data_IF_109510207044
#
_entry.id   IF_109510207044
#
_cell.length_a   1.000
_cell.length_b   1.000
_cell.length_c   1.000
_cell.angle_alpha   90.00
_cell.angle_beta   90.00
_cell.angle_gamma   90.00
#
_symmetry.space_group_name_H-M   'P 1'
#
loop_
_entity.id
_entity.type
_entity.pdbx_description
1 polymer ?
#
# COMPACT_ATOMS: atom_id res chain seq x y z
N UNK A 1 5.95 -6.29 21.65
CA UNK A 1 5.34 -7.39 20.36
C UNK A 1 3.88 -8.04 20.17
N UNK A 2 2.95 -8.14 21.47
CA UNK A 2 1.83 -8.97 21.04
C UNK A 2 0.74 -7.99 20.29
N UNK A 3 1.24 -6.81 20.02
CA UNK A 3 0.12 -5.55 19.33
C UNK A 3 0.62 -6.10 17.78
N UNK A 4 1.82 -6.19 17.35
CA UNK A 4 2.01 -6.65 15.93
C UNK A 4 1.51 -7.83 15.47
N UNK A 5 1.55 -8.59 16.66
CA UNK A 5 1.07 -10.39 15.91
C UNK A 5 -0.91 -9.79 15.93
N UNK A 6 -1.22 -8.99 16.68
CA UNK A 6 -2.80 -8.51 16.18
C UNK A 6 -2.76 -7.52 15.56
N UNK A 7 -2.12 -7.16 14.90
CA UNK A 7 -2.30 -6.24 13.80
C UNK A 7 -2.43 -7.27 12.50
N UNK A 8 -1.40 -7.97 12.66
CA UNK A 8 -1.10 -9.33 11.57
C UNK A 8 -2.35 -10.44 11.49
N UNK A 9 -2.96 -10.38 12.61
CA UNK A 9 -3.98 -11.25 12.49
C UNK A 9 -5.14 -11.08 12.16
N UNK A 10 -5.46 -9.26 12.38
CA UNK A 10 -6.21 -8.70 12.10
C UNK A 10 -5.98 -8.57 10.54
N UNK A 11 -5.05 -8.15 9.63
CA UNK A 11 -5.36 -8.10 8.35
C UNK A 11 -5.08 -10.04 7.71
N UNK A 12 -4.46 -10.78 8.87
CA UNK A 12 -5.05 -12.25 7.97
C UNK A 12 -6.72 -12.63 7.90
N UNK A 13 -6.69 -12.39 8.83
CA UNK A 13 -8.89 -12.46 8.81
C UNK A 13 -9.62 -11.67 8.06
N UNK A 14 -9.23 -10.34 7.41
CA UNK A 14 -9.27 -9.76 6.12
C UNK A 14 -9.67 -10.56 5.04
N UNK A 15 -8.54 -11.43 5.16
CA UNK A 15 -8.27 -12.14 3.88
C UNK A 15 -8.63 -13.64 3.52
N UNK A 16 -9.23 -14.22 4.90
CA UNK A 16 -9.12 -15.00 4.64
C UNK A 16 -11.22 -15.73 4.34
N UNK A 17 -12.06 -14.36 3.94
CA UNK A 17 -13.37 -14.81 3.18
C UNK A 17 -13.24 -15.06 1.97
N UNK A 18 -13.32 -16.37 1.24
CA UNK A 18 -12.93 -16.62 -0.18
C UNK A 18 -13.95 -16.33 -1.18
N UNK A 19 -14.08 -16.27 -2.81
CA UNK A 19 -14.22 -16.86 -3.86
C UNK A 19 -13.26 -16.06 -4.62
N UNK A 20 -13.35 -16.66 -6.17
CA UNK A 20 -12.67 -16.08 -7.12
C UNK A 20 -13.55 -15.54 -8.18
N UNK A 21 -13.63 -14.19 -8.17
CA UNK A 21 -15.05 -13.51 -9.14
C UNK A 21 -14.21 -12.44 -10.08
N UNK A 22 -14.59 -11.82 -11.23
CA UNK A 22 -13.67 -10.91 -11.96
C UNK A 22 -13.65 -9.56 -11.17
N UNK A 23 -12.18 -9.02 -11.29
CA UNK A 23 -11.85 -7.65 -10.28
C UNK A 23 -13.04 -6.99 -9.32
N UNK A 24 -13.06 -7.55 -8.31
CA UNK A 24 -14.31 -6.97 -7.49
C UNK A 24 -13.39 -5.68 -7.37
N UNK A 25 -14.50 -4.69 -7.53
CA UNK A 25 -13.78 -3.34 -7.27
C UNK A 25 -13.92 -2.97 -5.78
N UNK A 26 -12.52 -2.67 -5.59
CA UNK A 26 -12.02 -2.55 -4.30
C UNK A 26 -12.82 -1.63 -3.14
N UNK A 27 -13.65 -2.24 -1.97
CA UNK A 27 -14.48 -1.72 -1.16
C UNK A 27 -13.85 -0.64 -0.48
N UNK A 28 -14.63 0.56 -0.66
CA UNK A 28 -13.95 1.78 -0.02
C UNK A 28 -13.68 1.24 1.91
N UNK A 29 -14.56 1.02 2.40
CA UNK A 29 -14.50 0.15 3.84
C UNK A 29 -13.02 -0.74 4.06
N UNK A 30 -12.83 -1.50 2.94
CA UNK A 30 -11.92 -2.33 3.04
C UNK A 30 -10.57 -1.06 2.69
N UNK A 31 -10.31 -0.28 1.74
CA UNK A 31 -9.52 0.26 2.14
C UNK A 31 -9.45 1.02 3.43
N UNK A 32 -10.08 1.67 3.86
CA UNK A 32 -10.07 2.71 5.28
C UNK A 32 -9.29 1.51 5.73
N UNK A 33 -9.76 0.52 6.08
CA UNK A 33 -9.65 -0.01 7.48
C UNK A 33 -8.22 -0.88 7.16
N UNK A 34 -8.14 -1.48 5.91
CA UNK A 34 -6.23 -1.81 5.49
C UNK A 34 -5.61 -0.99 5.65
N UNK A 35 -5.82 0.65 5.48
CA UNK A 35 -4.85 1.13 5.72
C UNK A 35 -4.53 1.57 7.01
N UNK A 36 -5.39 1.78 7.60
CA UNK A 36 -5.53 1.95 9.45
C UNK A 36 -4.83 1.28 9.60
N UNK A 37 -4.38 -0.41 9.60
CA UNK A 37 -4.23 -1.64 9.98
C UNK A 37 -2.17 -1.22 9.18
N UNK A 38 -2.27 -0.95 7.89
CA UNK A 38 -1.40 -0.66 7.52
C UNK A 38 -0.07 0.56 8.62
N UNK A 39 -0.77 1.22 8.80
CA UNK A 39 -0.18 2.49 9.50
C UNK A 39 -0.03 1.80 11.01
N UNK A 40 -0.75 1.67 11.54
CA UNK A 40 -0.59 0.51 12.70
C UNK A 40 0.93 -0.19 12.78
N UNK A 41 0.68 -1.06 11.78
CA UNK A 41 1.93 -2.19 11.42
C UNK A 41 3.31 -0.91 11.45
N UNK A 42 3.02 -0.11 10.29
CA UNK A 42 4.61 1.07 10.01
C UNK A 42 4.95 1.12 11.27
N UNK A 43 3.77 1.79 12.55
CA UNK A 43 3.89 2.50 13.57
C UNK A 43 4.96 1.21 14.46
N UNK A 44 4.32 0.17 14.80
CA UNK A 44 4.94 -0.85 15.70
C UNK A 44 5.87 -1.55 14.91
N UNK A 45 6.40 -1.59 13.63
CA UNK A 45 7.64 -1.86 12.91
C UNK A 45 9.19 -0.90 13.66
N UNK A 46 8.12 0.66 14.33
CA UNK A 46 9.23 1.51 14.10
C UNK A 46 9.85 2.05 12.57
N UNK A 47 9.06 1.36 11.99
CA UNK A 47 9.33 2.02 10.22
C UNK A 47 9.66 3.82 10.04
N UNK A 48 10.79 4.29 9.73
CA UNK A 48 10.67 5.26 9.88
C UNK A 48 10.08 6.11 8.96
N UNK A 49 8.86 7.09 9.36
CA UNK A 49 8.41 7.74 8.41
C UNK A 49 9.30 9.15 8.76
N UNK A 50 10.32 8.85 6.92
CA UNK A 50 11.26 9.78 6.74
C UNK A 50 11.16 11.16 6.94
N UNK A 51 11.28 11.47 8.21
CA UNK A 51 11.02 13.19 8.50
C UNK A 51 12.67 13.62 7.77
N UNK A 52 12.51 14.44 6.75
CA UNK A 52 13.72 14.69 6.85
C UNK A 52 14.20 16.16 6.87
N UNK A 53 14.68 16.50 8.34
CA UNK A 53 14.75 18.15 8.80
C UNK A 53 16.46 18.43 8.83
N UNK A 54 16.48 18.65 7.40
CA UNK A 54 17.80 19.06 7.09
C UNK A 54 18.23 20.25 6.17
N UNK A 55 18.53 19.93 5.19
CA UNK A 55 18.47 20.86 3.90
C UNK A 55 17.54 20.54 2.74
N UNK A 56 17.31 21.86 1.76
CA UNK A 56 15.94 21.65 0.86
C UNK A 56 14.80 20.69 0.76
N UNK A 57 13.90 20.46 1.18
CA UNK A 57 13.11 19.79 0.46
C UNK A 57 12.29 19.04 1.48
N UNK A 58 11.70 19.86 2.77
CA UNK A 58 11.67 18.72 4.08
C UNK A 58 10.53 17.86 4.77
N UNK A 59 9.43 18.00 3.54
CA UNK A 59 8.61 17.17 3.22
C UNK A 59 7.80 16.64 1.85
N UNK A 60 8.58 15.10 2.01
CA UNK A 60 7.99 14.26 0.89
C UNK A 60 6.30 14.41 0.39
N UNK A 61 6.13 15.32 -0.79
CA UNK A 61 4.86 15.40 -1.11
C UNK A 61 3.71 13.83 -1.18
N UNK A 62 4.93 13.12 -1.74
CA UNK A 62 4.36 11.28 -1.27
C UNK A 62 5.33 10.88 -0.58
N UNK A 63 4.53 10.45 0.48
CA UNK A 63 5.27 10.09 1.91
C UNK A 63 5.88 8.70 1.07
N UNK A 64 6.75 7.30 1.43
CA UNK A 64 7.23 6.33 1.14
C UNK A 64 5.90 5.59 2.02
N UNK A 65 5.26 5.45 2.72
CA UNK A 65 4.64 5.02 3.73
C UNK A 65 3.03 4.92 2.42
N UNK A 66 2.92 6.03 2.01
CA UNK A 66 1.80 6.03 0.97
C UNK A 66 2.14 5.32 -0.35
N UNK A 67 3.85 5.16 -0.81
CA UNK A 67 3.64 4.42 -2.09
C UNK A 67 3.90 2.78 -1.71
N UNK A 68 4.24 2.47 -0.37
CA UNK A 68 4.10 0.95 0.10
C UNK A 68 2.90 0.72 -0.07
N UNK A 69 1.79 1.65 0.51
CA UNK A 69 0.01 1.00 0.85
C UNK A 69 -0.17 0.77 -0.62
N UNK A 70 0.04 1.75 -1.60
CA UNK A 70 -0.18 1.86 -3.07
C UNK A 70 0.48 0.08 -3.40
N UNK A 71 1.47 -0.25 -3.14
CA UNK A 71 1.77 -1.41 -3.70
C UNK A 71 1.00 -2.30 -2.76
N UNK A 72 0.98 -2.42 -1.76
CA UNK A 72 -0.03 -3.68 -0.98
C UNK A 72 -1.46 -3.11 -1.88
N UNK A 73 -2.05 -2.61 -2.52
CA UNK A 73 -3.62 -2.12 -3.23
C UNK A 73 -3.11 -2.79 -4.55
N UNK A 74 -1.99 -3.00 -5.15
CA UNK A 74 -1.54 -3.14 -6.77
C UNK A 74 -2.17 -4.94 -6.36
N UNK A 75 -1.54 -5.74 -5.40
CA UNK A 75 -1.36 -6.85 -5.19
C UNK A 75 -2.87 -7.22 -4.94
N UNK A 76 -3.38 -6.88 -4.16
CA UNK A 76 -4.95 -7.18 -3.70
C UNK A 76 -5.87 -7.34 -4.96
N UNK A 77 -5.15 -6.08 -6.13
CA UNK A 77 -6.66 -6.15 -7.32
C UNK A 77 -5.67 -7.07 -8.15
N UNK A 78 -4.40 -7.83 -8.09
CA UNK A 78 -3.69 -8.63 -9.36
C UNK A 78 -3.13 -7.90 -10.17
N UNK A 79 -2.67 -6.38 -9.70
CA UNK A 79 -3.14 -5.37 -10.96
C UNK A 79 -1.00 -5.59 -11.74
N UNK A 80 -0.95 -5.52 -12.70
CA UNK A 80 0.57 -6.62 -13.32
C UNK A 80 1.14 -4.85 -13.90
N UNK A 81 1.00 -4.33 -14.24
CA UNK A 81 1.13 -2.79 -14.91
C UNK A 81 1.23 -1.68 -13.96
N UNK A 82 2.54 -0.62 -14.31
CA UNK A 82 2.58 0.35 -13.69
C UNK A 82 1.44 0.99 -14.27
N UNK A 83 1.00 1.37 -15.43
CA UNK A 83 -0.10 2.15 -15.70
C UNK A 83 -1.87 1.71 -14.67
N UNK A 84 -1.49 0.16 -15.08
CA UNK A 84 -3.19 -0.69 -13.89
C UNK A 84 -2.67 0.06 -12.80
N UNK A 85 -1.88 -0.09 -12.15
CA UNK A 85 -1.63 0.63 -10.77
C UNK A 85 -1.72 2.10 -10.34
N UNK A 86 -1.41 2.79 -11.17
CA UNK A 86 -1.70 4.25 -11.28
C UNK A 86 -3.11 4.42 -11.15
N UNK A 87 -3.90 3.79 -12.40
CA UNK A 87 -5.18 3.91 -12.53
C UNK A 87 -6.19 3.53 -11.60
N UNK A 88 -5.89 2.33 -11.21
CA UNK A 88 -6.10 1.92 -9.71
C UNK A 88 -6.19 3.12 -8.51
N UNK A 89 -5.00 3.28 -8.25
CA UNK A 89 -4.90 4.75 -7.81
C UNK A 89 -5.45 6.04 -7.71
N UNK A 90 -5.75 6.27 -8.93
CA UNK A 90 -6.26 7.59 -9.11
C UNK A 90 -7.74 7.50 -8.90
N UNK A 91 -8.18 5.89 -9.22
CA UNK A 91 -9.76 5.83 -8.57
C UNK A 91 -10.19 5.89 -7.59
N UNK A 92 -8.83 5.36 -6.73
CA UNK A 92 -9.41 5.57 -5.29
C UNK A 92 -8.68 6.28 -4.26
N UNK A 93 -8.33 7.43 -5.16
CA UNK A 93 -7.54 8.12 -4.70
C UNK A 93 -8.04 9.20 -3.35
N UNK A 94 -9.40 9.51 -3.22
CA UNK A 94 -9.91 10.05 -1.90
C UNK A 94 -9.71 9.08 -0.81
N UNK A 95 -9.59 7.79 -1.36
CA UNK A 95 -10.06 6.58 0.10
C UNK A 95 -8.43 6.84 0.43
N UNK A 96 -7.33 6.49 -0.48
CA UNK A 96 -6.13 6.36 -0.24
C UNK A 96 -4.91 7.02 0.55
N UNK A 97 -5.38 8.61 0.35
CA UNK A 97 -5.35 9.68 0.94
C UNK A 97 -6.34 10.44 1.45
N UNK A 98 -6.38 10.94 2.36
CA UNK A 98 -6.98 11.68 3.68
C UNK A 98 -6.98 13.23 3.37
N UNK A 99 -5.73 13.57 2.63
CA UNK A 99 -5.59 15.02 2.38
C UNK A 99 -6.32 14.82 0.85
N UNK A 100 -7.29 16.32 0.78
CA UNK A 100 -7.95 16.22 0.04
C UNK A 100 -7.50 17.21 -1.18
N UNK A 101 -6.29 17.64 -0.54
CA UNK A 101 -5.51 18.49 -1.10
C UNK A 101 -4.35 18.11 -2.15
N UNK A 102 -3.60 17.08 -1.89
CA UNK A 102 -2.64 16.50 -2.40
C UNK A 102 -3.61 15.40 -3.34
N UNK A 103 -2.85 15.93 -5.09
CA UNK A 103 -3.54 15.55 -6.27
C UNK A 103 -2.58 13.89 -6.15
N UNK A 104 -3.15 13.17 -7.07
CA UNK A 104 -2.96 11.63 -7.49
C UNK A 104 -1.10 12.17 -8.40
N UNK A 105 -0.09 11.33 -7.77
CA UNK A 105 1.26 11.17 -8.27
C UNK A 105 1.04 10.54 -9.43
N UNK A 106 2.07 11.47 -10.29
CA UNK A 106 2.15 11.00 -11.79
C UNK A 106 2.31 9.99 -11.90
N UNK A 107 2.46 9.23 -13.10
CA UNK A 107 2.48 7.65 -13.43
C UNK A 107 4.35 7.26 -13.63
N UNK A 108 4.88 8.50 -14.15
CA UNK A 108 5.79 8.07 -13.93
C UNK A 108 6.93 8.38 -12.85
N UNK A 109 6.28 9.35 -11.76
CA UNK A 109 6.85 9.19 -10.24
C UNK A 109 6.37 7.99 -9.60
N UNK A 110 4.84 7.82 -9.56
CA UNK A 110 4.54 6.59 -9.06
C UNK A 110 5.93 5.11 -9.49
N UNK A 111 5.91 4.98 -10.99
CA UNK A 111 6.67 3.89 -11.38
C UNK A 111 8.16 4.15 -11.20
N UNK A 112 8.64 5.07 -10.85
CA UNK A 112 10.03 5.06 -10.21
C UNK A 112 10.22 5.01 -8.75
N UNK A 113 9.30 5.30 -7.97
CA UNK A 113 9.07 5.28 -6.38
C UNK A 113 8.95 3.91 -6.03
N UNK A 114 8.02 3.17 -6.79
CA UNK A 114 7.32 1.55 -6.59
C UNK A 114 8.94 1.11 -7.37
N UNK A 115 9.65 1.14 -8.24
CA UNK A 115 10.81 0.27 -8.37
C UNK A 115 11.81 0.63 -7.33
N UNK A 116 12.10 1.96 -6.77
CA UNK A 116 13.12 2.07 -5.29
C UNK A 116 12.56 1.20 -4.28
N UNK A 117 11.58 0.98 -3.93
CA UNK A 117 10.97 -0.21 -2.91
C UNK A 117 11.14 -1.60 -3.47
N UNK A 118 11.56 -1.53 -4.55
CA UNK A 118 11.77 -3.00 -5.15
C UNK A 118 10.25 -3.82 -5.31
N UNK A 119 9.02 -3.15 -5.54
CA UNK A 119 7.69 -3.09 -5.95
C UNK A 119 7.85 -3.63 -7.55
N UNK A 120 8.02 -4.67 -8.45
CA UNK A 120 7.51 -4.55 -9.93
C UNK A 120 6.52 -5.26 -10.26
N UNK A 121 5.96 -5.46 -11.63
CA UNK A 121 4.84 -6.56 -11.81
C UNK A 121 5.44 -7.48 -12.01
N UNK A 122 6.18 -8.03 -11.82
CA UNK A 122 6.75 -9.56 -11.65
C UNK A 122 7.43 -10.08 -10.35
N UNK A 123 8.05 -9.05 -9.48
CA UNK A 123 8.11 -9.26 -8.42
C UNK A 123 7.89 -8.49 -7.24
N UNK A 124 7.61 -8.90 -6.17
CA UNK A 124 6.39 -7.99 -4.80
C UNK A 124 7.68 -7.39 -4.09
N UNK A 125 8.16 -6.94 -3.48
CA UNK A 125 8.53 -6.14 -2.24
C UNK A 125 8.63 -6.83 -1.44
N UNK A 126 9.74 -7.09 -0.54
CA UNK A 126 10.26 -7.74 0.17
C UNK A 126 8.85 -8.16 1.28
N UNK A 127 8.87 -6.98 1.94
CA UNK A 127 7.89 -6.24 2.70
C UNK A 127 6.61 -6.65 2.65
N UNK A 128 5.78 -6.70 0.97
CA UNK A 128 5.08 -7.44 1.05
C UNK A 128 4.79 -8.37 1.83
N UNK A 129 5.69 -9.56 1.36
CA UNK A 129 5.77 -10.85 1.31
C UNK A 129 5.41 -10.87 2.98
N UNK A 130 6.15 -9.80 4.37
CA UNK A 130 5.72 -10.01 5.66
C UNK A 130 4.39 -9.81 5.61
N UNK A 131 3.89 -8.87 5.32
CA UNK A 131 2.57 -7.96 5.03
C UNK A 131 1.52 -9.26 4.61
N UNK A 132 2.00 -10.14 3.73
CA UNK A 132 0.59 -11.42 3.44
C UNK A 132 1.29 -12.32 3.60
N UNK A 133 0.40 -13.59 4.08
CA UNK A 133 0.89 -14.97 3.87
C UNK A 133 1.20 -15.51 2.33
N UNK A 134 2.06 -16.01 1.90
CA UNK A 134 2.35 -16.52 0.58
C UNK A 134 0.75 -16.97 -0.09
N UNK A 135 -0.37 -17.45 0.44
CA UNK A 135 -1.15 -18.04 0.20
C UNK A 135 -2.48 -16.82 -0.14
N UNK A 136 -2.04 -15.85 0.01
CA UNK A 136 -3.14 -15.01 -0.01
C UNK A 136 -2.16 -14.02 -2.14
N UNK A 137 -1.23 -14.27 -2.46
CA UNK A 137 -0.45 -13.88 -3.21
C UNK A 137 -0.59 -14.42 -4.35
N UNK A 138 -1.27 -15.94 -4.48
CA UNK A 138 -1.31 -17.02 -5.89
C UNK A 138 -2.73 -17.01 -6.30
#
# INVERSE_FOLDING_TARGET
MAHVYRAFANLKRMNSSSMPKPVAKLNHAWITQTRRCFLEFLQVADFPEVQRNGVRGSVFEYPESLIMFIAVLSVKCKEKTYLGIHRMTCRYWSVITPDKNLVPISESQLRERLKKIGHTSRRLAAFILQLFPQAVIN
#
